data_IF_737449759635
#
_entry.id   IF_737449759635
#
_cell.length_a   1.000
_cell.length_b   1.000
_cell.length_c   1.000
_cell.angle_alpha   90.00
_cell.angle_beta   90.00
_cell.angle_gamma   90.00
#
_symmetry.space_group_name_H-M   'P 1'
#
loop_
_entity.id
_entity.type
_entity.pdbx_description
1 polymer ?
#
# COMPACT_ATOMS: atom_id res chain seq x y z
N UNK A 1 -1.59 -12.43 1.89
CA UNK A 1 -2.02 -11.31 2.61
C UNK A 1 -0.61 -10.44 3.48
N UNK A 2 -0.03 -9.49 3.33
CA UNK A 2 0.73 -8.67 4.68
C UNK A 2 -0.06 -7.80 5.52
N UNK A 3 0.29 -8.20 6.98
CA UNK A 3 -0.15 -7.01 7.37
C UNK A 3 0.79 -5.25 7.72
N UNK A 4 2.25 -6.50 7.65
CA UNK A 4 3.29 -4.93 7.75
C UNK A 4 4.55 -5.26 6.83
N UNK A 5 5.74 -4.06 6.94
CA UNK A 5 6.71 -4.66 5.71
C UNK A 5 7.56 -5.68 6.65
N UNK A 6 7.44 -6.53 7.81
CA UNK A 6 8.15 -7.27 8.51
C UNK A 6 7.39 -8.70 8.09
N UNK A 7 5.97 -8.91 7.28
CA UNK A 7 5.99 -9.98 6.85
C UNK A 7 6.92 -10.44 4.95
N UNK A 8 7.40 -9.38 4.97
CA UNK A 8 7.70 -9.45 3.38
C UNK A 8 8.88 -10.14 3.15
N UNK A 9 8.56 -11.80 2.93
CA UNK A 9 10.01 -12.93 2.54
C UNK A 9 10.13 -12.27 1.44
N UNK A 10 11.85 -12.45 1.46
CA UNK A 10 13.09 -11.28 0.19
C UNK A 10 12.80 -12.97 -0.99
N UNK A 11 12.30 -13.74 -0.48
CA UNK A 11 12.45 -14.96 -1.39
C UNK A 11 11.29 -15.29 -2.56
N UNK A 12 9.94 -14.29 -1.82
CA UNK A 12 8.83 -14.08 -2.80
C UNK A 12 9.01 -13.23 -4.05
N UNK A 13 10.06 -12.58 -3.77
CA UNK A 13 10.53 -11.44 -4.84
C UNK A 13 11.66 -12.06 -5.44
N UNK A 14 12.33 -12.98 -5.40
CA UNK A 14 13.79 -13.65 -5.69
C UNK A 14 13.39 -13.85 -7.63
N UNK A 15 13.89 -13.32 -8.11
CA UNK A 15 13.97 -13.58 -9.77
C UNK A 15 12.32 -13.23 -10.11
N UNK A 16 11.77 -12.71 -9.36
CA UNK A 16 10.36 -11.90 -10.10
C UNK A 16 10.42 -10.73 -10.75
N UNK A 17 10.53 -9.84 -11.57
CA UNK A 17 10.83 -9.25 -12.88
C UNK A 17 9.81 -7.88 -12.69
N UNK A 18 8.63 -8.23 -11.72
CA UNK A 18 7.53 -7.56 -11.99
C UNK A 18 6.39 -7.66 -10.71
N UNK A 19 6.27 -6.67 -9.39
CA UNK A 19 5.39 -7.07 -8.49
C UNK A 19 4.23 -5.84 -8.89
N UNK A 20 3.24 -6.43 -8.56
CA UNK A 20 1.92 -5.56 -8.21
C UNK A 20 1.60 -5.07 -6.67
N UNK A 21 1.24 -4.22 -6.47
CA UNK A 21 0.87 -3.60 -4.96
C UNK A 21 -0.41 -3.27 -4.48
N UNK A 22 -1.14 -3.72 -3.99
CA UNK A 22 -2.61 -2.91 -3.52
C UNK A 22 -2.92 -3.40 -2.13
N UNK A 23 -3.80 -1.91 -1.60
CA UNK A 23 -4.05 -1.80 -0.03
C UNK A 23 -5.70 -1.95 0.01
N UNK A 24 -6.25 -2.66 0.99
CA UNK A 24 -7.35 -2.69 1.52
C UNK A 24 -7.71 -1.11 2.15
N UNK A 25 -9.39 -1.43 1.76
CA UNK A 25 -9.78 0.67 2.08
C UNK A 25 -9.76 0.57 3.54
N UNK A 26 -9.10 -0.08 4.68
CA UNK A 26 -9.17 0.09 6.10
C UNK A 26 -7.49 0.10 6.53
N UNK A 27 -6.47 0.27 5.07
CA UNK A 27 -5.22 0.07 5.18
C UNK A 27 -4.60 1.36 5.07
N UNK A 28 -3.62 1.82 6.19
CA UNK A 28 -3.15 3.14 6.38
C UNK A 28 -2.01 3.68 5.10
N UNK A 29 -2.05 4.90 4.63
CA UNK A 29 -1.55 4.69 3.50
C UNK A 29 0.34 5.33 4.01
N UNK A 30 0.49 5.29 4.91
CA UNK A 30 1.91 4.92 5.90
C UNK A 30 2.83 3.64 5.70
N UNK A 31 1.46 2.47 6.27
CA UNK A 31 1.74 1.11 6.04
C UNK A 31 2.11 0.51 4.50
N UNK A 32 1.76 0.89 3.63
CA UNK A 32 1.40 1.13 1.85
C UNK A 32 2.88 1.25 1.30
N UNK A 33 3.22 2.65 1.96
CA UNK A 33 4.75 3.26 1.60
C UNK A 33 6.10 2.57 2.54
N UNK A 34 5.75 1.83 4.01
CA UNK A 34 6.59 1.27 4.18
C UNK A 34 6.91 -0.09 3.48
N UNK A 35 5.87 -0.75 3.15
CA UNK A 35 6.00 -2.25 2.47
C UNK A 35 6.75 -1.25 1.11
N UNK A 36 6.51 -0.47 0.58
CA UNK A 36 7.53 0.25 -1.09
C UNK A 36 8.62 0.02 -0.68
N UNK A 37 9.05 0.68 0.56
CA UNK A 37 10.20 1.10 1.01
C UNK A 37 11.15 -0.41 1.27
N UNK A 38 10.52 -1.12 2.16
CA UNK A 38 10.75 -2.97 2.18
C UNK A 38 11.13 -3.08 0.72
N UNK A 39 10.51 -3.29 -0.28
CA UNK A 39 10.46 -3.60 -1.53
C UNK A 39 11.75 -2.91 -2.36
N UNK A 40 11.93 -2.13 -2.09
CA UNK A 40 13.16 -1.43 -2.85
C UNK A 40 14.49 -1.64 -1.91
N UNK A 41 14.22 -2.24 -0.98
CA UNK A 41 15.46 -2.67 0.12
C UNK A 41 15.43 -3.58 -0.72
N UNK A 42 14.47 -4.40 -1.29
CA UNK A 42 14.91 -6.11 -1.69
C UNK A 42 15.45 -5.65 -3.23
N UNK A 43 15.56 -4.48 -3.86
CA UNK A 43 15.76 -4.51 -5.04
C UNK A 43 15.13 -4.05 -6.12
N UNK A 44 13.74 -4.02 -5.97
CA UNK A 44 12.66 -3.55 -6.46
C UNK A 44 13.12 -1.79 -6.98
N UNK A 45 12.22 -1.59 -8.03
CA UNK A 45 12.24 0.20 -8.87
C UNK A 45 11.03 0.69 -7.61
N UNK A 46 11.13 1.84 -7.85
CA UNK A 46 9.84 3.00 -7.38
C UNK A 46 8.78 2.29 -8.00
N UNK A 47 7.68 2.22 -7.46
CA UNK A 47 6.72 1.77 -8.30
C UNK A 47 5.81 2.78 -9.22
N UNK A 48 5.21 2.57 -10.11
CA UNK A 48 4.35 3.45 -10.98
C UNK A 48 3.46 3.21 -10.57
N UNK A 49 2.27 4.52 -9.91
CA UNK A 49 1.20 4.54 -10.17
C UNK A 49 0.09 3.87 -11.31
N UNK A 50 -0.77 3.27 -11.54
CA UNK A 50 -1.96 2.69 -12.55
C UNK A 50 -2.77 3.41 -12.50
N UNK A 51 -3.08 4.34 -13.23
CA UNK A 51 -4.07 5.03 -13.67
C UNK A 51 -5.55 4.41 -12.85
N UNK A 52 -5.94 4.30 -12.00
CA UNK A 52 -7.48 3.77 -11.28
C UNK A 52 -8.45 4.83 -11.56
N UNK A 53 -10.11 4.24 -11.08
CA UNK A 53 -11.31 5.11 -11.17
C UNK A 53 -11.13 6.02 -10.33
N UNK A 54 -11.18 7.39 -10.06
CA UNK A 54 -10.99 8.30 -9.75
C UNK A 54 -12.50 8.41 -8.56
N UNK A 55 -12.09 8.02 -7.19
CA UNK A 55 -13.29 7.95 -6.28
C UNK A 55 -13.27 9.29 -4.98
N UNK A 56 -14.19 10.05 -4.94
CA UNK A 56 -14.70 11.22 -5.16
C UNK A 56 -15.97 11.08 -3.70
N UNK A 57 -15.87 9.91 -3.02
CA UNK A 57 -16.98 9.81 -1.95
C UNK A 57 -16.38 10.12 -0.61
N UNK A 58 -16.87 10.95 0.11
CA UNK A 58 -16.68 11.53 1.56
C UNK A 58 -17.75 11.40 2.56
N UNK A 59 -17.44 10.95 3.47
CA UNK A 59 -18.37 10.68 4.78
C UNK A 59 -18.22 12.05 5.79
N UNK A 60 -18.90 13.04 6.04
CA UNK A 60 -18.61 13.62 6.97
C UNK A 60 -19.14 13.19 8.67
N UNK A 61 -18.09 13.47 9.52
CA UNK A 61 -18.51 13.41 11.15
C UNK A 61 -19.92 13.94 11.02
N UNK A 62 -20.59 13.51 11.47
CA UNK A 62 -22.49 14.04 12.05
C UNK A 62 -21.91 14.95 13.34
N UNK A 63 -22.74 16.38 12.63
CA UNK A 63 -22.45 17.30 14.10
C UNK A 63 -22.68 17.33 15.43
N UNK A 64 -23.53 15.86 15.74
CA UNK A 64 -23.22 15.99 17.32
C UNK A 64 -22.04 15.41 17.58
N UNK A 65 -21.10 14.79 16.88
CA UNK A 65 -19.61 14.03 17.26
C UNK A 65 -17.99 14.93 16.92
N UNK A 66 -19.00 16.23 16.89
CA UNK A 66 -17.88 17.65 16.73
C UNK A 66 -18.26 17.97 17.74
N UNK A 67 -16.95 17.79 19.05
CA UNK A 67 -16.71 18.01 20.62
C UNK A 67 -16.09 19.21 20.38
#
# INVERSE_FOLDING_TARGET
LIDGPDDINPEWIKNRTSIGITAGASAPEVLVRQVIDKLKACGAQAPIEMAGTPENISFSLPKALRI
#
